data_IF_734904730753
#
_entry.id   IF_734904730753
#
_cell.length_a   1.000
_cell.length_b   1.000
_cell.length_c   1.000
_cell.angle_alpha   90.00
_cell.angle_beta   90.00
_cell.angle_gamma   90.00
#
_symmetry.space_group_name_H-M   'P 1'
#
loop_
_entity.id
_entity.type
_entity.pdbx_description
1 polymer ?
#
# COMPACT_ATOMS: atom_id res chain seq x y z
N UNK A 1 -28.86 62.42 -43.91
CA UNK A 1 -27.26 62.17 -42.94
C UNK A 1 -27.25 61.37 -42.42
N UNK A 2 -26.68 60.24 -42.81
CA UNK A 2 -26.48 59.30 -42.15
C UNK A 2 -24.60 58.88 -42.34
N UNK A 3 -23.92 59.33 -41.25
CA UNK A 3 -22.94 58.85 -41.53
C UNK A 3 -21.71 57.48 -40.80
N UNK A 4 -21.30 57.01 -41.80
CA UNK A 4 -20.51 55.59 -41.48
C UNK A 4 -19.00 55.56 -41.06
N UNK A 5 -18.92 55.19 -39.94
CA UNK A 5 -17.69 55.35 -39.94
C UNK A 5 -16.48 54.50 -40.86
N UNK A 6 -15.49 55.53 -41.21
CA UNK A 6 -14.53 55.18 -42.41
C UNK A 6 -13.59 53.93 -41.87
N UNK A 7 -13.82 52.31 -41.79
CA UNK A 7 -12.92 51.52 -41.94
C UNK A 7 -11.32 52.34 -42.37
N UNK A 8 -10.69 52.69 -41.11
CA UNK A 8 -8.96 52.47 -41.81
C UNK A 8 -8.98 51.44 -42.09
N UNK A 9 -9.01 51.21 -43.59
CA UNK A 9 -8.33 50.01 -44.37
C UNK A 9 -6.96 50.53 -44.49
N UNK A 10 -5.98 49.57 -43.81
CA UNK A 10 -4.48 49.79 -43.64
C UNK A 10 -4.12 49.38 -44.95
N UNK A 11 -3.71 49.80 -46.03
CA UNK A 11 -3.51 49.26 -47.47
C UNK A 11 -1.87 48.47 -46.93
N UNK A 12 -1.94 47.40 -47.13
CA UNK A 12 -0.87 46.55 -46.66
C UNK A 12 -0.30 46.12 -48.53
N UNK A 13 0.47 47.30 -48.57
CA UNK A 13 1.53 46.92 -49.91
C UNK A 13 1.50 45.03 -49.81
N UNK A 14 2.01 44.63 -50.85
CA UNK A 14 2.43 43.44 -51.04
C UNK A 14 3.82 43.59 -50.94
N UNK A 15 4.05 42.68 -49.93
CA UNK A 15 5.82 42.49 -49.63
C UNK A 15 6.18 42.34 -50.42
N UNK A 16 7.42 43.49 -50.84
CA UNK A 16 8.50 43.56 -51.77
C UNK A 16 9.43 42.66 -51.82
N UNK A 17 9.57 42.07 -50.17
CA UNK A 17 10.69 40.78 -50.05
C UNK A 17 10.14 39.79 -49.09
N UNK A 18 10.57 38.38 -49.45
CA UNK A 18 9.78 37.52 -48.38
C UNK A 18 10.47 37.45 -46.76
N UNK A 19 9.01 36.93 -46.23
CA UNK A 19 9.09 37.22 -44.90
C UNK A 19 10.82 36.44 -44.16
N UNK A 20 11.40 37.35 -43.01
CA UNK A 20 12.32 37.02 -42.32
C UNK A 20 12.43 35.64 -42.04
N UNK A 21 13.58 35.05 -41.92
CA UNK A 21 13.27 33.54 -42.19
C UNK A 21 13.15 33.47 -40.41
N UNK A 22 12.31 32.57 -39.47
CA UNK A 22 12.25 32.22 -38.30
C UNK A 22 13.50 31.58 -37.93
N UNK A 23 14.03 31.53 -36.65
CA UNK A 23 14.78 30.72 -36.18
C UNK A 23 14.35 29.33 -35.90
N UNK A 24 12.80 29.29 -35.85
CA UNK A 24 12.49 27.78 -35.90
C UNK A 24 13.02 27.09 -37.72
N UNK A 25 13.15 28.40 -38.55
CA UNK A 25 13.19 28.22 -39.75
C UNK A 25 14.47 27.72 -40.30
N UNK A 26 15.31 27.98 -39.65
CA UNK A 26 16.98 28.04 -39.47
C UNK A 26 17.21 26.59 -38.37
N UNK A 27 16.80 26.06 -37.89
CA UNK A 27 16.90 25.11 -36.61
C UNK A 27 15.80 23.49 -38.11
N UNK A 28 14.40 24.11 -38.40
CA UNK A 28 14.09 22.70 -39.49
C UNK A 28 14.56 22.89 -40.61
N UNK A 29 15.84 23.67 -41.54
CA UNK A 29 16.78 23.56 -42.52
C UNK A 29 17.88 22.98 -41.60
N UNK A 30 17.93 23.23 -40.67
CA UNK A 30 19.25 22.54 -40.03
C UNK A 30 19.47 21.27 -39.81
N UNK A 31 18.17 20.92 -39.62
CA UNK A 31 17.94 19.14 -39.58
C UNK A 31 17.33 18.45 -40.47
N UNK A 32 17.60 19.18 -41.94
CA UNK A 32 16.81 19.38 -42.67
C UNK A 32 15.36 18.68 -42.96
N UNK A 33 14.56 19.29 -41.94
CA UNK A 33 12.86 18.40 -41.32
C UNK A 33 12.96 17.25 -40.39
N UNK A 34 13.90 16.65 -40.20
CA UNK A 34 14.43 15.53 -39.26
C UNK A 34 14.70 15.84 -38.31
N UNK A 35 13.87 14.87 -37.05
CA UNK A 35 13.73 15.36 -35.82
C UNK A 35 13.96 13.68 -35.12
N UNK A 36 14.70 13.89 -34.08
CA UNK A 36 14.89 12.77 -33.49
C UNK A 36 13.84 11.79 -32.99
N UNK A 37 12.68 12.32 -32.70
CA UNK A 37 11.40 11.05 -32.38
C UNK A 37 11.28 10.93 -33.81
N UNK A 38 11.52 11.35 -34.99
CA UNK A 38 10.54 10.59 -36.50
C UNK A 38 11.89 9.44 -36.72
N UNK A 39 13.32 9.71 -36.38
CA UNK A 39 14.21 8.93 -37.14
C UNK A 39 13.93 7.55 -35.88
N UNK A 40 14.08 7.56 -34.53
CA UNK A 40 13.14 6.91 -33.61
C UNK A 40 12.86 5.79 -33.60
N UNK A 41 11.41 6.92 -34.53
CA UNK A 41 10.12 6.31 -34.87
C UNK A 41 10.55 4.99 -36.18
N UNK A 42 10.99 5.68 -37.02
CA UNK A 42 11.34 5.08 -38.47
C UNK A 42 12.20 3.62 -37.42
N UNK A 43 13.34 4.09 -37.08
CA UNK A 43 14.08 2.60 -36.72
C UNK A 43 13.77 2.02 -35.81
N UNK A 44 12.28 1.97 -34.89
CA UNK A 44 11.99 1.12 -34.05
C UNK A 44 10.86 0.35 -35.39
N UNK A 45 10.22 0.98 -36.07
CA UNK A 45 9.38 0.41 -37.24
C UNK A 45 9.81 -0.47 -38.08
N UNK A 46 11.19 0.04 -38.75
CA UNK A 46 12.39 -0.62 -39.55
C UNK A 46 12.61 -2.22 -38.14
N UNK A 47 13.12 -1.63 -37.41
CA UNK A 47 13.21 -2.88 -36.07
C UNK A 47 12.20 -4.12 -36.14
N UNK A 48 10.82 -3.40 -36.53
CA UNK A 48 9.62 -3.88 -36.39
C UNK A 48 9.57 -4.94 -37.21
N UNK A 49 9.22 -4.49 -38.77
CA UNK A 49 9.17 -5.33 -39.41
C UNK A 49 10.53 -6.08 -39.86
N UNK A 50 11.67 -6.48 -39.31
CA UNK A 50 12.58 -6.56 -39.49
C UNK A 50 12.47 -8.10 -37.92
N UNK A 51 12.16 -8.01 -37.32
CA UNK A 51 11.40 -9.32 -36.09
C UNK A 51 10.70 -10.26 -36.86
N UNK A 52 10.81 -10.85 -36.94
CA UNK A 52 10.64 -12.57 -37.74
C UNK A 52 9.25 -12.66 -36.03
N UNK A 53 7.87 -12.59 -36.77
CA UNK A 53 7.14 -13.48 -35.51
C UNK A 53 7.45 -15.07 -34.98
N UNK A 54 7.28 -15.09 -33.98
CA UNK A 54 7.65 -16.29 -33.55
C UNK A 54 6.84 -17.69 -34.18
N UNK A 55 7.17 -18.64 -34.81
CA UNK A 55 6.21 -19.72 -35.06
C UNK A 55 5.41 -19.96 -34.26
N UNK A 56 4.21 -20.31 -34.27
CA UNK A 56 2.89 -21.44 -33.50
C UNK A 56 3.53 -22.36 -32.73
N UNK A 57 4.44 -23.06 -33.52
CA UNK A 57 5.48 -23.93 -32.65
C UNK A 57 6.40 -23.40 -31.09
N UNK A 58 7.08 -22.05 -31.34
CA UNK A 58 7.85 -21.68 -30.56
C UNK A 58 6.96 -21.05 -29.71
N UNK A 59 5.69 -20.49 -29.96
CA UNK A 59 4.71 -19.67 -29.40
C UNK A 59 4.02 -20.82 -28.26
N UNK A 60 3.87 -22.10 -28.88
CA UNK A 60 3.55 -23.13 -27.87
C UNK A 60 4.30 -23.68 -26.34
N UNK A 61 5.47 -23.84 -27.35
CA UNK A 61 6.73 -23.90 -26.25
C UNK A 61 7.08 -23.04 -25.13
N UNK A 62 7.28 -21.61 -25.48
CA UNK A 62 7.33 -20.55 -24.87
C UNK A 62 5.93 -20.70 -24.04
N UNK A 63 4.80 -20.61 -24.23
CA UNK A 63 3.30 -20.74 -23.51
C UNK A 63 3.55 -21.82 -22.57
N UNK A 64 4.12 -23.11 -23.04
CA UNK A 64 4.06 -24.52 -22.14
C UNK A 64 5.34 -24.16 -21.01
N UNK A 65 6.50 -23.63 -21.13
CA UNK A 65 7.42 -23.18 -20.07
C UNK A 65 6.64 -22.33 -19.19
N UNK A 66 5.52 -20.98 -19.68
CA UNK A 66 5.51 -20.17 -18.51
C UNK A 66 4.45 -20.71 -18.08
N UNK A 67 3.47 -21.48 -18.31
CA UNK A 67 2.53 -22.57 -17.43
C UNK A 67 3.36 -23.05 -16.46
N UNK A 68 4.39 -23.62 -16.59
CA UNK A 68 4.53 -24.71 -15.41
C UNK A 68 5.44 -23.61 -14.76
N UNK A 69 6.20 -22.71 -15.18
CA UNK A 69 6.90 -21.97 -14.05
C UNK A 69 5.44 -21.16 -13.07
N UNK A 70 4.63 -20.72 -13.69
CA UNK A 70 3.57 -20.22 -12.87
C UNK A 70 2.34 -20.92 -12.29
N UNK A 71 2.51 -22.46 -12.92
CA UNK A 71 2.06 -23.58 -11.60
C UNK A 71 3.08 -24.14 -10.24
N UNK A 72 4.51 -23.85 -10.42
CA UNK A 72 5.37 -23.85 -9.50
C UNK A 72 5.31 -22.82 -8.60
N UNK A 73 5.24 -21.58 -8.94
CA UNK A 73 4.56 -20.15 -8.22
C UNK A 73 3.68 -21.03 -7.41
N UNK A 74 2.28 -20.99 -7.99
CA UNK A 74 1.17 -21.41 -7.89
C UNK A 74 1.16 -22.76 -6.32
N UNK A 75 1.94 -23.88 -6.55
CA UNK A 75 2.25 -24.22 -5.94
C UNK A 75 2.85 -23.85 -4.13
N UNK A 76 3.83 -23.19 -4.55
CA UNK A 76 4.66 -22.42 -3.09
C UNK A 76 4.22 -21.42 -2.78
N UNK A 77 2.96 -20.81 -3.43
CA UNK A 77 2.24 -19.58 -2.62
C UNK A 77 1.15 -20.62 -1.63
N UNK A 78 0.65 -21.46 -2.55
CA UNK A 78 -0.22 -22.31 -1.50
C UNK A 78 -0.46 -22.67 -0.39
N UNK A 79 1.59 -23.38 -0.66
CA UNK A 79 1.82 -24.22 0.58
C UNK A 79 2.49 -22.84 1.48
N UNK A 80 2.84 -21.95 1.25
CA UNK A 80 3.04 -20.77 2.01
C UNK A 80 1.90 -20.37 3.00
N UNK A 81 0.41 -19.93 2.08
CA UNK A 81 -0.66 -20.35 2.96
C UNK A 81 -1.46 -20.17 3.75
N UNK A 82 -1.26 -22.36 3.41
CA UNK A 82 -1.28 -23.22 4.24
C UNK A 82 -0.36 -23.33 5.79
N UNK A 83 1.23 -23.48 5.92
CA UNK A 83 1.66 -22.71 6.89
C UNK A 83 1.41 -21.71 7.69
N UNK A 84 1.07 -20.31 7.06
CA UNK A 84 0.81 -19.33 7.92
C UNK A 84 -0.64 -19.63 8.59
N UNK A 85 -1.90 -20.06 7.78
CA UNK A 85 -2.95 -20.32 8.36
C UNK A 85 -2.79 -20.94 9.40
N UNK A 86 -2.00 -22.85 9.71
CA UNK A 86 -1.76 -23.29 10.65
C UNK A 86 -1.03 -22.06 11.90
N UNK A 87 0.20 -21.53 11.55
CA UNK A 87 0.73 -20.86 12.35
C UNK A 87 -0.39 -19.74 13.40
N UNK A 88 -0.99 -18.76 12.25
CA UNK A 88 -1.88 -18.00 13.12
C UNK A 88 -3.01 -18.58 13.66
N UNK A 89 -3.43 -20.02 13.60
CA UNK A 89 -4.00 -20.60 14.30
C UNK A 89 -3.69 -21.41 15.46
N UNK A 90 -2.30 -21.45 15.51
CA UNK A 90 -1.38 -21.80 16.87
C UNK A 90 -1.76 -20.79 17.73
N UNK A 91 -0.90 -19.89 17.11
CA UNK A 91 -1.26 -18.43 17.77
C UNK A 91 -2.13 -17.87 18.47
N UNK A 92 -3.36 -17.91 18.30
CA UNK A 92 -4.81 -17.79 18.57
C UNK A 92 -4.78 -19.02 19.78
N UNK A 93 -4.59 -19.81 19.53
CA UNK A 93 -4.71 -20.63 20.93
C UNK A 93 -3.83 -20.04 22.00
N UNK A 94 -2.32 -19.83 22.03
CA UNK A 94 -1.71 -19.05 22.73
C UNK A 94 -2.14 -18.33 23.55
N UNK A 95 -2.53 -17.13 22.30
CA UNK A 95 -3.43 -16.03 23.25
C UNK A 95 -4.76 -16.66 23.88
N UNK A 96 -5.35 -17.40 23.58
CA UNK A 96 -6.39 -17.84 24.45
C UNK A 96 -6.35 -18.00 25.63
N UNK A 97 -5.31 -19.03 25.78
CA UNK A 97 -4.65 -19.85 27.10
C UNK A 97 -3.98 -18.55 28.22
N UNK A 98 -2.88 -17.83 27.08
CA UNK A 98 -2.50 -16.72 28.10
C UNK A 98 -3.53 -15.76 28.32
N UNK A 99 -4.46 -15.42 27.76
CA UNK A 99 -6.38 -14.49 28.59
C UNK A 99 -6.92 -15.41 29.78
N UNK A 100 -6.88 -16.33 29.67
CA UNK A 100 -6.82 -17.26 30.81
C UNK A 100 -6.47 -17.45 31.99
N UNK A 101 -5.02 -17.33 31.59
CA UNK A 101 -4.19 -17.39 32.38
C UNK A 101 -4.20 -16.29 33.56
N UNK A 102 -4.12 -15.01 32.96
CA UNK A 102 -4.27 -13.37 33.70
C UNK A 102 -5.47 -14.00 34.60
N UNK A 103 -6.50 -13.70 33.24
CA UNK A 103 -7.92 -13.86 34.31
C UNK A 103 -8.18 -14.83 35.70
N UNK A 104 -7.65 -15.82 35.31
CA UNK A 104 -7.47 -16.74 36.66
C UNK A 104 -6.15 -15.91 37.73
N UNK A 105 -4.88 -15.54 37.13
CA UNK A 105 -4.33 -14.96 38.43
C UNK A 105 -5.15 -13.56 38.59
N UNK A 106 -5.75 -13.04 38.09
CA UNK A 106 -6.30 -11.52 39.11
C UNK A 106 -7.63 -12.06 39.62
N UNK A 107 -8.39 -13.10 39.39
CA UNK A 107 -9.31 -13.94 40.34
C UNK A 107 -8.70 -14.52 41.54
N UNK A 108 -7.43 -15.12 41.46
CA UNK A 108 -6.80 -15.54 42.46
C UNK A 108 -6.26 -14.39 43.29
N UNK A 109 -5.57 -13.09 42.71
CA UNK A 109 -5.60 -12.61 43.50
C UNK A 109 -6.23 -11.75 44.59
N UNK A 110 -7.39 -11.70 43.83
CA UNK A 110 -8.68 -10.83 44.50
C UNK A 110 -9.52 -11.69 45.60
N UNK A 111 -9.20 -13.16 45.39
CA UNK A 111 -9.39 -14.08 46.40
C UNK A 111 -8.24 -13.80 48.00
N UNK A 112 -7.53 -13.62 47.49
CA UNK A 112 -6.17 -13.65 48.66
C UNK A 112 -6.71 -11.98 49.03
N UNK A 113 -6.74 -11.11 48.20
CA UNK A 113 -6.97 -9.92 49.54
C UNK A 113 -8.23 -10.03 49.99
N UNK A 114 -9.51 -10.39 49.49
CA UNK A 114 -10.87 -10.36 49.67
C UNK A 114 -10.62 -11.46 51.43
N UNK A 115 -9.81 -12.64 51.00
CA UNK A 115 -9.36 -13.41 52.60
C UNK A 115 -8.52 -12.31 53.70
N UNK A 116 -7.99 -11.75 53.38
CA UNK A 116 -6.77 -10.63 54.45
C UNK A 116 -7.78 -9.61 54.96
N UNK A 117 -8.61 -8.88 53.32
CA UNK A 117 -9.40 -8.02 54.73
C UNK A 117 -10.79 -8.79 55.76
N UNK A 118 -11.44 -9.61 55.06
CA UNK A 118 -11.90 -10.15 55.83
C UNK A 118 -11.56 -10.53 57.42
N UNK A 119 -10.30 -11.13 57.38
CA UNK A 119 -9.39 -11.38 58.76
C UNK A 119 -8.70 -10.35 59.41
N UNK A 120 -8.76 -9.16 59.30
CA UNK A 120 -8.42 -8.34 59.84
C UNK A 120 -9.66 -7.57 60.33
N UNK A 121 -11.11 -7.82 59.63
CA UNK A 121 -12.34 -7.32 60.43
C UNK A 121 -12.69 -8.23 61.84
N UNK A 122 -12.58 -9.35 61.13
CA UNK A 122 -12.66 -10.26 62.60
C UNK A 122 -11.57 -10.07 63.57
N UNK A 123 -10.90 -9.97 63.37
CA UNK A 123 -9.41 -9.71 64.31
C UNK A 123 -10.04 -8.52 64.65
N UNK A 124 -10.56 -7.41 64.12
CA UNK A 124 -10.94 -5.99 65.03
C UNK A 124 -12.06 -5.95 65.82
N UNK A 125 -13.26 -6.91 65.38
CA UNK A 125 -14.25 -7.31 65.90
C UNK A 125 -13.94 -8.34 67.43
N UNK A 126 -12.89 -9.18 67.40
CA UNK A 126 -12.80 -9.83 68.55
C UNK A 126 -11.81 -9.44 69.08
N UNK A 127 -11.14 -8.21 69.08
CA UNK A 127 -10.13 -7.19 69.82
C UNK A 127 -11.19 -5.97 70.75
N UNK A 128 -12.12 -5.46 70.10
CA UNK A 128 -13.34 -4.41 70.98
C UNK A 128 -14.21 -5.71 71.96
N UNK A 129 -14.45 -6.76 71.73
CA UNK A 129 -14.94 -7.56 72.90
C UNK A 129 -14.61 -8.26 73.92
N UNK A 130 -12.69 -7.65 73.80
CA UNK A 130 -12.04 -7.73 74.87
C UNK A 130 -11.77 -6.77 75.88
N UNK A 131 -12.07 -5.96 75.50
CA UNK A 131 -12.07 -4.60 76.32
C UNK A 131 -12.95 -4.26 77.41
N UNK A 132 -14.17 -4.70 77.47
CA UNK A 132 -14.93 -4.40 78.51
C UNK A 132 -15.38 -5.68 79.91
N UNK A 133 -14.51 -5.68 80.24
CA UNK A 133 -14.88 -6.69 81.07
C UNK A 133 -13.89 -7.15 82.67
N UNK A 134 -13.24 -6.01 82.38
CA UNK A 134 -11.89 -5.82 83.69
C UNK A 134 -12.49 -4.08 84.52
N UNK A 135 -13.53 -3.95 85.23
CA UNK A 135 -13.81 -3.00 86.43
C UNK A 135 -15.46 -3.31 86.90
N UNK A 136 -15.27 -4.21 88.02
CA UNK A 136 -16.27 -4.35 88.67
C UNK A 136 -16.24 -5.35 89.56
N UNK A 137 -15.11 -5.25 90.91
CA UNK A 137 -15.25 -5.29 92.05
C UNK A 137 -14.48 -5.77 93.32
N UNK A 138 -15.12 -5.12 94.15
CA UNK A 138 -14.34 -4.63 95.44
C UNK A 138 -12.55 -3.90 95.89
#
# INVERSE_FOLDING_TARGET
>A
MNMSPQRKVHSRSPPTQPPTLSPMDALIDHNQGSSVALEASRSRLEASKRATPPTPLQRIEQLTGEKTALQKELAKCQRQESANRAFKEQMRQVLDRLQLAVFEWRRAQKEIGDDFDTTLEHRADTASIKVGFQSRDV
#
